data_IF_110279272936
#
_entry.id   IF_110279272936
#
_cell.length_a   1.000
_cell.length_b   1.000
_cell.length_c   1.000
_cell.angle_alpha   90.00
_cell.angle_beta   90.00
_cell.angle_gamma   90.00
#
_symmetry.space_group_name_H-M   'P 1'
#
loop_
_entity.id
_entity.type
_entity.pdbx_description
1 polymer ?
#
# COMPACT_ATOMS: atom_id res chain seq x y z
N UNK A 1 20.06 30.91 -13.33
CA UNK A 1 18.53 31.48 -11.71
C UNK A 1 17.86 30.35 -12.18
N UNK A 2 17.51 29.62 -13.70
CA UNK A 2 16.62 28.81 -13.44
C UNK A 2 16.32 27.59 -13.03
N UNK A 3 18.17 27.14 -12.74
CA UNK A 3 18.32 25.69 -12.37
C UNK A 3 18.44 25.77 -11.26
N UNK A 4 19.01 26.80 -9.97
CA UNK A 4 18.77 26.96 -9.03
C UNK A 4 17.33 27.16 -8.38
N UNK A 5 16.05 27.72 -8.83
CA UNK A 5 15.18 27.66 -8.37
C UNK A 5 14.49 26.59 -9.11
N UNK A 6 15.02 25.37 -9.80
CA UNK A 6 14.27 23.98 -10.31
C UNK A 6 14.62 23.02 -8.70
N UNK A 7 15.94 23.28 -8.34
CA UNK A 7 16.13 21.98 -7.29
C UNK A 7 16.27 22.63 -5.94
N UNK A 8 15.98 23.83 -5.63
CA UNK A 8 14.86 23.98 -4.16
C UNK A 8 13.46 23.96 -4.29
N UNK A 9 12.97 23.71 -5.93
CA UNK A 9 11.66 23.21 -6.26
C UNK A 9 11.60 21.61 -5.86
N UNK A 10 12.56 21.22 -6.08
CA UNK A 10 12.76 19.50 -5.98
C UNK A 10 12.87 18.90 -4.95
N UNK A 11 13.60 19.89 -3.88
CA UNK A 11 13.76 19.67 -2.60
C UNK A 11 12.82 19.93 -1.64
N UNK A 12 11.85 20.93 -2.45
CA UNK A 12 10.46 21.40 -1.79
C UNK A 12 8.86 20.34 -1.76
N UNK A 13 9.49 19.65 -2.77
CA UNK A 13 8.51 18.23 -3.20
C UNK A 13 8.25 17.14 -2.67
N UNK A 14 7.46 16.76 -1.64
CA UNK A 14 7.04 16.08 -0.99
C UNK A 14 7.37 14.72 -1.77
N UNK A 15 7.79 13.70 -1.06
CA UNK A 15 8.55 11.98 -1.99
C UNK A 15 6.87 10.81 -1.90
N UNK A 16 6.63 11.00 -2.82
CA UNK A 16 5.11 10.13 -3.31
C UNK A 16 5.96 8.54 -2.60
N UNK A 17 6.78 8.44 -3.63
CA UNK A 17 7.58 6.98 -2.89
C UNK A 17 7.17 6.13 -1.80
N UNK A 18 6.72 5.96 -0.97
CA UNK A 18 6.57 5.61 0.27
C UNK A 18 4.62 5.00 -0.23
N UNK A 19 4.26 5.90 -0.72
CA UNK A 19 2.57 5.60 -0.91
C UNK A 19 2.74 4.77 -2.15
N UNK A 20 3.46 4.82 -2.86
CA UNK A 20 3.70 4.03 -4.45
C UNK A 20 3.90 2.60 -3.75
N UNK A 21 5.55 2.21 -3.14
CA UNK A 21 5.49 0.69 -2.55
C UNK A 21 4.41 0.58 -1.79
N UNK A 22 4.04 1.56 -0.91
CA UNK A 22 3.14 0.30 -0.03
C UNK A 22 1.95 -0.03 -0.71
N UNK A 23 1.30 1.26 -1.62
CA UNK A 23 0.18 0.60 -2.71
C UNK A 23 0.06 0.06 -3.69
N UNK A 24 1.28 -0.56 -3.88
CA UNK A 24 1.64 -1.62 -5.03
C UNK A 24 1.93 -2.88 -4.41
N UNK A 25 1.97 -3.32 -2.58
CA UNK A 25 2.54 -4.14 -1.85
C UNK A 25 1.06 -4.12 -1.50
N UNK A 26 0.05 -3.20 -1.23
CA UNK A 26 -1.45 -3.76 -0.69
C UNK A 26 -2.59 -4.15 -2.17
N UNK A 27 -1.79 -3.94 -3.07
CA UNK A 27 -2.58 -4.17 -4.10
C UNK A 27 -2.40 -5.40 -4.85
N UNK A 28 -1.03 -6.23 -4.69
CA UNK A 28 -0.40 -7.07 -5.06
C UNK A 28 -1.40 -8.20 -3.97
N UNK A 29 -1.10 -7.84 -2.37
CA UNK A 29 -1.37 -8.67 -1.66
C UNK A 29 -3.27 -9.12 -2.00
N UNK A 30 -3.60 -7.84 -2.14
CA UNK A 30 -5.30 -8.48 -2.69
C UNK A 30 -5.60 -9.15 -3.42
N UNK A 31 -4.56 -9.17 -4.93
CA UNK A 31 -4.41 -10.02 -6.01
C UNK A 31 -4.30 -11.38 -5.46
N UNK A 32 -3.64 -11.38 -4.81
CA UNK A 32 -2.91 -13.21 -4.42
C UNK A 32 -4.24 -13.45 -3.71
N UNK A 33 -4.47 -12.88 -2.42
CA UNK A 33 -5.68 -13.41 -1.88
C UNK A 33 -6.76 -13.74 -2.51
N UNK A 34 -7.33 -12.75 -3.33
CA UNK A 34 -8.68 -12.87 -4.34
C UNK A 34 -8.54 -13.77 -5.29
N UNK A 35 -7.20 -14.19 -6.00
CA UNK A 35 -6.98 -15.47 -6.68
C UNK A 35 -7.20 -16.17 -6.10
N UNK A 36 -6.80 -16.53 -4.97
CA UNK A 36 -6.44 -18.11 -3.54
C UNK A 36 -7.95 -18.54 -3.88
N UNK A 37 -8.84 -17.38 -3.28
CA UNK A 37 -9.89 -17.37 -2.76
C UNK A 37 -11.05 -17.69 -3.99
N UNK A 38 -10.71 -17.25 -4.71
CA UNK A 38 -11.13 -17.77 -6.06
C UNK A 38 -11.03 -19.78 -6.60
N UNK A 39 -9.91 -19.89 -6.77
CA UNK A 39 -9.67 -21.45 -6.94
C UNK A 39 -9.43 -22.10 -5.79
N UNK A 40 -9.53 -21.91 -4.37
CA UNK A 40 -9.85 -22.85 -3.34
C UNK A 40 -10.65 -22.59 -2.73
N UNK A 41 -11.76 -23.88 -2.87
CA UNK A 41 -13.08 -23.57 -1.90
C UNK A 41 -12.56 -23.62 -0.07
N UNK A 42 -11.89 -24.57 -0.36
CA UNK A 42 -11.27 -24.47 1.64
C UNK A 42 -10.30 -23.03 2.22
N UNK A 43 -10.46 -22.12 1.55
CA UNK A 43 -9.81 -20.91 1.55
C UNK A 43 -10.94 -19.63 2.46
N UNK A 44 -10.42 -19.50 3.71
CA UNK A 44 -9.26 -19.54 3.95
C UNK A 44 -9.11 -20.73 5.04
N UNK A 45 -8.11 -21.35 5.13
CA UNK A 45 -8.06 -22.65 5.70
C UNK A 45 -7.74 -23.12 7.20
N UNK A 46 -8.23 -21.93 8.01
CA UNK A 46 -8.28 -21.88 9.67
C UNK A 46 -9.30 -20.29 10.03
N UNK A 47 -9.77 -20.55 10.81
CA UNK A 47 -9.92 -18.90 11.64
C UNK A 47 -9.02 -18.34 12.07
N UNK A 48 -7.77 -18.68 12.32
CA UNK A 48 -6.37 -18.08 12.68
C UNK A 48 -5.99 -17.49 10.95
N UNK A 49 -5.82 -18.84 10.13
CA UNK A 49 -5.43 -17.62 9.21
C UNK A 49 -6.63 -16.38 8.58
N UNK A 50 -7.57 -16.82 8.32
CA UNK A 50 -8.57 -15.35 8.40
C UNK A 50 -8.66 -14.19 9.12
N UNK A 51 -8.57 -14.76 10.29
CA UNK A 51 -8.03 -13.00 11.10
C UNK A 51 -6.61 -12.75 10.36
N UNK A 52 -5.62 -13.64 10.75
CA UNK A 52 -4.51 -13.29 10.29
C UNK A 52 -4.10 -11.99 8.82
N UNK A 53 -5.02 -12.44 7.88
CA UNK A 53 -5.41 -12.09 6.87
C UNK A 53 -5.88 -10.66 7.17
N UNK A 54 -7.30 -10.77 7.69
CA UNK A 54 -7.72 -9.49 8.24
C UNK A 54 -6.73 -8.55 8.66
N UNK A 55 -6.13 -8.77 9.82
CA UNK A 55 -5.10 -7.75 10.31
C UNK A 55 -4.06 -7.66 9.01
N UNK A 56 -3.77 -8.30 8.34
CA UNK A 56 -2.44 -7.96 7.46
C UNK A 56 -3.21 -6.75 6.45
N UNK A 57 -4.35 -7.55 5.80
CA UNK A 57 -5.17 -6.31 4.90
C UNK A 57 -5.78 -5.00 5.80
N UNK A 58 -5.61 -5.34 7.15
CA UNK A 58 -6.26 -3.51 7.61
C UNK A 58 -4.92 -2.86 8.33
N UNK A 59 -3.58 -2.94 7.60
CA UNK A 59 -2.45 -2.72 8.12
C UNK A 59 -1.65 -1.94 7.14
N UNK A 60 -2.18 -2.75 5.78
CA UNK A 60 -1.92 -2.19 4.52
C UNK A 60 -2.49 -1.36 4.12
N UNK A 61 -4.04 -1.28 4.64
CA UNK A 61 -4.78 0.05 3.80
C UNK A 61 -4.36 1.16 5.21
N UNK A 62 -4.68 1.01 6.04
CA UNK A 62 -3.79 1.93 6.98
C UNK A 62 -2.70 2.90 6.67
N UNK A 63 -1.83 1.84 6.30
CA UNK A 63 -0.51 2.31 5.70
C UNK A 63 -0.24 3.21 4.82
N UNK A 64 -1.16 2.47 3.83
CA UNK A 64 -1.64 3.36 2.24
C UNK A 64 -2.20 4.68 3.06
N UNK A 65 -3.40 4.75 3.44
CA UNK A 65 -4.18 5.54 4.04
C UNK A 65 -3.14 6.83 4.61
N UNK A 66 -2.38 6.24 5.16
CA UNK A 66 -1.39 7.47 5.88
C UNK A 66 0.19 7.59 5.15
N UNK A 67 0.44 7.27 4.10
CA UNK A 67 1.15 7.44 2.77
C UNK A 67 0.74 8.68 2.64
N UNK A 68 -0.73 8.32 2.27
CA UNK A 68 -1.28 9.19 0.91
C UNK A 68 -1.73 10.70 1.57
N UNK A 69 -1.53 10.71 2.94
CA UNK A 69 -2.01 11.66 3.38
C UNK A 69 -0.57 12.25 3.49
N UNK A 70 0.43 11.57 3.77
CA UNK A 70 1.85 12.28 3.72
C UNK A 70 2.01 12.77 2.51
N UNK A 71 1.41 12.53 1.16
CA UNK A 71 1.69 13.33 -0.09
C UNK A 71 1.18 13.88 -0.26
N UNK A 72 -0.30 13.91 0.22
CA UNK A 72 -1.32 14.95 -0.37
C UNK A 72 -1.93 16.19 0.56
N UNK A 73 -1.66 15.83 1.51
CA UNK A 73 -1.98 17.16 2.80
C UNK A 73 -0.47 17.57 3.62
#
# INVERSE_FOLDING_TARGET
MTQATLILAAEAAKSETPFFIIGVAFAAWAVIIGGIGTVSESFPPSRGAAIAMGVVSVLLAAACMVTVLLVIG
#
